data_IF_120927858676
#
_entry.id   IF_120927858676
#
_cell.length_a   1.000
_cell.length_b   1.000
_cell.length_c   1.000
_cell.angle_alpha   90.00
_cell.angle_beta   90.00
_cell.angle_gamma   90.00
#
_symmetry.space_group_name_H-M   'P 1'
#
loop_
_entity.id
_entity.type
_entity.pdbx_description
1 polymer ?
#
# COMPACT_ATOMS: atom_id res chain seq x y z
N UNK A 1 -26.65 -0.96 -39.07
CA UNK A 1 -26.88 -0.10 -37.82
C UNK A 1 -26.66 -1.08 -36.45
N UNK A 2 -25.79 -1.16 -35.37
CA UNK A 2 -26.25 -2.56 -34.70
C UNK A 2 -26.70 -1.90 -33.39
N UNK A 3 -27.92 -1.98 -33.54
CA UNK A 3 -29.16 -1.87 -32.51
C UNK A 3 -28.70 -1.76 -30.49
N UNK A 4 -28.66 -0.79 -30.05
CA UNK A 4 -27.79 -0.83 -28.74
C UNK A 4 -29.27 -2.16 -28.03
N UNK A 5 -28.33 -2.99 -27.29
CA UNK A 5 -29.36 -3.82 -26.55
C UNK A 5 -28.81 -3.78 -25.41
N UNK A 6 -30.09 -3.38 -24.63
CA UNK A 6 -30.18 -3.04 -23.15
C UNK A 6 -30.48 -4.23 -22.49
N UNK A 7 -29.80 -5.17 -21.59
CA UNK A 7 -30.21 -6.26 -21.13
C UNK A 7 -30.98 -5.85 -19.22
N UNK A 8 -31.88 -6.87 -19.19
CA UNK A 8 -32.23 -6.91 -17.73
C UNK A 8 -31.88 -6.24 -16.46
N UNK A 9 -30.19 -6.59 -16.60
CA UNK A 9 -29.38 -6.28 -15.30
C UNK A 9 -29.10 -5.11 -15.55
N UNK A 10 -28.60 -3.88 -16.92
CA UNK A 10 -28.73 -2.67 -17.21
C UNK A 10 -30.02 -1.95 -17.01
N UNK A 11 -31.12 -2.68 -17.31
CA UNK A 11 -32.22 -1.89 -16.93
C UNK A 11 -32.91 -1.35 -15.64
N UNK A 12 -32.73 -2.62 -15.06
CA UNK A 12 -32.60 -2.74 -13.15
C UNK A 12 -31.63 -1.73 -12.64
N UNK A 13 -30.55 -1.48 -13.24
CA UNK A 13 -29.93 -0.63 -12.51
C UNK A 13 -29.96 0.91 -12.88
N UNK A 14 -30.51 0.80 -14.23
CA UNK A 14 -30.59 2.18 -14.85
C UNK A 14 -32.37 3.22 -14.42
N UNK A 15 -32.94 2.06 -14.27
CA UNK A 15 -34.63 2.57 -13.85
C UNK A 15 -33.82 2.85 -12.16
N UNK A 16 -33.34 2.40 -11.42
CA UNK A 16 -32.80 2.85 -9.84
C UNK A 16 -32.25 3.80 -10.02
N UNK A 17 -30.61 3.95 -10.88
CA UNK A 17 -30.15 5.07 -10.70
C UNK A 17 -30.97 6.41 -11.31
N UNK A 18 -31.80 6.55 -12.19
CA UNK A 18 -33.13 7.14 -12.58
C UNK A 18 -33.95 7.70 -11.36
N UNK A 19 -34.26 6.94 -10.39
CA UNK A 19 -35.15 7.17 -9.80
C UNK A 19 -34.36 7.49 -8.62
N UNK A 20 -33.46 7.56 -7.99
CA UNK A 20 -31.92 8.28 -7.72
C UNK A 20 -31.52 9.62 -7.97
N UNK A 21 -31.86 9.89 -8.80
CA UNK A 21 -31.17 11.36 -9.84
C UNK A 21 -32.33 11.80 -10.58
N UNK A 22 -33.53 12.35 -10.03
CA UNK A 22 -34.77 12.65 -11.42
C UNK A 22 -34.26 13.68 -12.51
N UNK A 23 -33.23 14.31 -11.57
CA UNK A 23 -33.07 15.55 -12.89
C UNK A 23 -32.13 14.79 -14.00
N UNK A 24 -31.74 13.39 -13.93
CA UNK A 24 -29.89 13.44 -14.95
C UNK A 24 -30.34 13.66 -15.89
N UNK A 25 -29.36 14.38 -16.81
CA UNK A 25 -29.16 14.40 -17.73
C UNK A 25 -28.91 13.61 -18.72
N UNK A 26 -29.14 13.57 -20.51
CA UNK A 26 -29.02 12.51 -21.22
C UNK A 26 -27.58 11.91 -21.38
N UNK A 27 -26.77 13.16 -21.18
CA UNK A 27 -25.24 12.69 -21.36
C UNK A 27 -24.88 11.45 -19.99
N UNK A 28 -25.04 12.21 -19.00
CA UNK A 28 -24.75 11.38 -17.25
C UNK A 28 -25.38 10.15 -17.35
N UNK A 29 -26.71 9.90 -18.10
CA UNK A 29 -27.75 8.92 -18.23
C UNK A 29 -26.84 7.92 -18.63
N UNK A 30 -25.88 8.44 -20.06
CA UNK A 30 -25.47 7.39 -20.92
C UNK A 30 -23.87 7.28 -20.50
N UNK A 31 -23.20 7.82 -19.58
CA UNK A 31 -22.21 7.68 -18.97
C UNK A 31 -22.24 6.81 -18.08
N UNK A 32 -23.37 6.53 -17.07
CA UNK A 32 -23.67 5.01 -16.35
C UNK A 32 -23.73 4.17 -17.55
N UNK A 33 -24.63 4.10 -18.08
CA UNK A 33 -24.82 3.40 -19.42
C UNK A 33 -23.92 2.13 -19.21
N UNK A 34 -22.65 3.53 -20.35
CA UNK A 34 -21.56 2.93 -21.08
C UNK A 34 -20.18 2.03 -19.48
N UNK A 35 -20.30 2.92 -18.14
CA UNK A 35 -19.92 2.35 -17.09
C UNK A 35 -20.17 0.83 -16.89
N UNK A 36 -21.40 0.62 -16.83
CA UNK A 36 -22.13 -0.31 -16.56
C UNK A 36 -22.01 -1.66 -17.74
N UNK A 37 -22.11 -1.16 -19.03
CA UNK A 37 -21.84 -2.15 -20.67
C UNK A 37 -20.86 -2.40 -20.71
N UNK A 38 -20.03 -1.83 -20.58
CA UNK A 38 -18.49 -2.31 -20.54
C UNK A 38 -17.64 -2.88 -19.39
N UNK A 39 -18.05 -2.48 -17.89
CA UNK A 39 -17.84 -2.98 -16.59
C UNK A 39 -16.40 -1.82 -16.29
N UNK A 40 -16.88 -0.87 -16.73
CA UNK A 40 -15.24 0.00 -16.55
C UNK A 40 -15.17 0.10 -14.63
N UNK A 41 -14.42 0.41 -14.58
CA UNK A 41 -13.64 0.58 -13.26
C UNK A 41 -12.84 1.83 -12.89
N UNK A 42 -13.07 3.22 -13.30
CA UNK A 42 -12.03 4.56 -13.03
C UNK A 42 -11.13 4.30 -12.10
N UNK A 43 -10.24 4.44 -11.81
CA UNK A 43 -9.09 5.19 -10.77
C UNK A 43 -8.63 6.02 -11.37
N UNK A 44 -8.54 7.18 -9.85
CA UNK A 44 -7.87 8.57 -9.80
C UNK A 44 -6.19 7.81 -9.41
N UNK A 45 -4.99 8.41 -9.72
CA UNK A 45 -3.95 8.10 -9.30
C UNK A 45 -3.26 9.59 -8.64
N UNK A 46 -4.01 10.19 -7.32
CA UNK A 46 -3.97 11.53 -6.97
C UNK A 46 -1.98 11.72 -7.16
N UNK A 47 -1.60 11.11 -7.15
CA UNK A 47 -0.17 11.50 -7.00
C UNK A 47 0.33 12.40 -8.29
N UNK A 48 -0.01 11.91 -9.11
CA UNK A 48 0.21 12.37 -10.89
C UNK A 48 -1.12 12.60 -11.42
N UNK A 49 -1.65 12.96 -10.58
CA UNK A 49 -3.44 13.53 -10.88
C UNK A 49 -4.12 13.55 -12.52
N UNK A 50 -3.62 11.96 -12.67
CA UNK A 50 -4.50 10.83 -13.89
C UNK A 50 -5.82 9.71 -13.88
N UNK A 51 -6.31 10.05 -14.21
CA UNK A 51 -7.35 8.77 -13.92
C UNK A 51 -7.28 8.13 -14.90
N UNK A 52 -7.15 6.77 -14.57
CA UNK A 52 -7.22 5.73 -15.57
C UNK A 52 -8.41 4.87 -15.56
N UNK A 53 -8.71 3.46 -16.77
CA UNK A 53 -9.36 3.42 -17.06
C UNK A 53 -9.71 1.97 -15.85
N UNK A 54 -8.96 1.81 -15.43
CA UNK A 54 -8.78 0.67 -14.61
C UNK A 54 -7.95 0.91 -13.74
N UNK A 55 -7.71 -0.14 -12.32
CA UNK A 55 -6.59 -0.17 -11.69
C UNK A 55 -5.21 -1.44 -12.19
N UNK A 56 -5.89 -1.81 -13.34
CA UNK A 56 -4.47 -2.66 -14.14
C UNK A 56 -3.72 -1.40 -14.98
N UNK A 57 -4.52 -0.61 -15.49
CA UNK A 57 -3.61 0.30 -16.41
C UNK A 57 -3.10 1.15 -15.86
N UNK A 58 -3.45 1.53 -14.51
CA UNK A 58 -2.69 2.49 -13.70
C UNK A 58 -0.86 2.00 -13.21
N UNK A 59 -1.16 0.43 -13.03
CA UNK A 59 -0.12 -0.39 -12.45
C UNK A 59 0.81 -0.59 -14.01
N UNK A 60 0.54 -0.77 -14.91
CA UNK A 60 1.25 -1.28 -16.35
C UNK A 60 1.57 0.08 -16.43
N UNK A 61 1.21 1.57 -16.20
CA UNK A 61 1.82 2.71 -16.92
C UNK A 61 2.70 3.03 -15.85
N UNK A 62 2.42 3.17 -14.40
CA UNK A 62 3.37 3.45 -13.29
C UNK A 62 4.67 2.50 -13.38
N UNK A 63 4.13 1.44 -13.91
CA UNK A 63 5.46 -0.02 -13.41
C UNK A 63 6.55 0.63 -14.83
N UNK A 64 5.96 1.14 -16.00
CA UNK A 64 6.63 1.36 -17.78
C UNK A 64 7.14 2.73 -16.90
N UNK A 65 7.00 3.63 -16.07
CA UNK A 65 8.00 4.56 -15.78
C UNK A 65 9.25 4.28 -14.72
N UNK A 66 8.96 2.96 -14.18
CA UNK A 66 9.86 2.55 -13.34
C UNK A 66 9.43 3.22 -11.60
N UNK A 67 8.39 3.77 -11.40
CA UNK A 67 7.69 4.65 -10.58
C UNK A 67 6.90 4.12 -9.40
N UNK A 68 7.23 2.76 -9.69
CA UNK A 68 6.26 1.68 -8.35
C UNK A 68 7.21 0.95 -7.59
N UNK A 69 8.39 0.54 -7.78
CA UNK A 69 9.06 -0.25 -6.88
C UNK A 69 10.69 -0.14 -7.41
N UNK A 70 11.61 -0.54 -6.32
CA UNK A 70 12.75 -1.09 -6.65
C UNK A 70 12.94 -1.87 -6.28
N UNK A 71 13.92 -2.86 -6.72
CA UNK A 71 14.68 -3.76 -6.56
C UNK A 71 16.00 -3.46 -5.61
N UNK A 72 16.19 -4.43 -4.15
CA UNK A 72 16.79 -3.62 -3.79
C UNK A 72 17.85 -4.92 -2.98
N UNK A 73 18.73 -5.54 -2.41
CA UNK A 73 19.46 -6.50 -1.39
C UNK A 73 19.35 -6.12 -0.15
N UNK A 74 18.74 -6.66 0.57
CA UNK A 74 19.33 -6.73 2.26
C UNK A 74 20.17 -7.29 2.73
N UNK A 75 20.77 -7.08 3.44
CA UNK A 75 21.67 -8.48 4.36
C UNK A 75 21.23 -8.10 5.74
N UNK A 76 20.17 -9.46 6.27
CA UNK A 76 19.32 -9.85 7.03
C UNK A 76 20.87 -9.91 8.12
N UNK A 77 21.07 -9.36 8.82
CA UNK A 77 22.26 -9.57 10.73
C UNK A 77 21.33 -10.47 11.38
N UNK A 78 22.11 -11.65 11.89
CA UNK A 78 21.64 -12.23 13.25
C UNK A 78 22.24 -12.41 14.13
N UNK A 79 22.73 -11.14 15.01
CA UNK A 79 23.86 -11.14 15.86
C UNK A 79 23.09 -10.48 17.02
N UNK A 80 22.49 -11.50 18.16
CA UNK A 80 22.47 -11.43 19.14
C UNK A 80 23.56 -12.06 20.02
N UNK A 81 24.62 -11.70 19.94
CA UNK A 81 25.84 -11.81 20.38
C UNK A 81 26.81 -11.19 21.68
N UNK A 82 26.51 -11.64 22.96
CA UNK A 82 26.48 -10.85 24.21
C UNK A 82 28.17 -10.60 23.84
N UNK A 83 29.07 -11.54 23.63
CA UNK A 83 30.32 -11.79 23.40
C UNK A 83 30.94 -12.41 22.06
N UNK A 84 31.85 -12.12 21.46
CA UNK A 84 32.60 -12.78 20.33
C UNK A 84 33.80 -12.99 20.20
N UNK A 85 34.55 -13.16 19.38
CA UNK A 85 35.84 -13.51 19.29
C UNK A 85 36.65 -12.64 19.42
N UNK A 86 36.31 -11.25 19.22
CA UNK A 86 37.31 -10.01 19.30
C UNK A 86 36.94 -9.45 20.90
N UNK A 87 36.06 -10.08 21.76
CA UNK A 87 36.08 -9.43 23.32
C UNK A 87 36.99 -9.84 23.72
N UNK A 88 37.40 -8.33 24.11
CA UNK A 88 38.55 -8.20 25.39
C UNK A 88 38.17 -7.83 26.78
N UNK A 89 36.95 -7.48 27.04
CA UNK A 89 36.55 -6.78 28.42
C UNK A 89 35.27 -7.59 28.16
N UNK A 90 34.43 -7.76 29.42
CA UNK A 90 33.26 -8.27 29.87
C UNK A 90 32.62 -7.30 30.78
N UNK A 91 31.59 -7.29 30.64
CA UNK A 91 30.76 -6.46 31.88
C UNK A 91 29.77 -7.52 32.42
N UNK A 92 29.69 -7.96 33.47
CA UNK A 92 28.96 -8.50 34.12
C UNK A 92 27.62 -7.87 34.92
N UNK A 93 25.92 -7.93 35.14
CA UNK A 93 25.27 -7.81 35.17
C UNK A 93 25.35 -9.25 36.89
N UNK A 94 25.39 -8.21 37.94
CA UNK A 94 25.90 -8.61 39.40
C UNK A 94 24.02 -9.64 39.86
N UNK A 95 23.34 -9.55 38.81
CA UNK A 95 21.84 -10.01 39.79
C UNK A 95 21.68 -11.17 38.25
N UNK A 96 21.18 -10.72 37.02
CA UNK A 96 20.80 -11.53 36.25
C UNK A 96 21.72 -12.32 35.23
N UNK A 97 23.27 -12.24 35.84
CA UNK A 97 24.30 -12.82 34.98
C UNK A 97 24.68 -12.15 33.61
N UNK A 98 23.95 -11.31 32.98
CA UNK A 98 23.57 -11.16 31.71
C UNK A 98 25.03 -10.70 31.66
N UNK A 99 25.75 -10.41 30.25
CA UNK A 99 27.05 -10.17 29.68
C UNK A 99 27.38 -9.06 28.69
N UNK A 100 27.95 -7.97 28.62
CA UNK A 100 27.92 -7.02 28.08
C UNK A 100 29.24 -7.15 27.24
N UNK A 101 30.14 -7.46 26.13
CA UNK A 101 31.06 -7.52 25.86
C UNK A 101 31.56 -5.72 25.37
N UNK A 102 33.22 -5.18 25.34
CA UNK A 102 33.22 -4.24 25.23
C UNK A 102 33.07 -3.65 23.35
N UNK A 103 32.94 -4.74 22.37
CA UNK A 103 33.14 -4.58 20.99
C UNK A 103 31.36 -4.87 20.59
N UNK A 104 30.72 -5.16 21.25
CA UNK A 104 29.03 -5.39 20.91
C UNK A 104 27.95 -4.75 21.14
N UNK A 105 28.52 -3.33 21.57
CA UNK A 105 27.37 -2.46 21.52
C UNK A 105 28.36 -0.96 21.73
N UNK A 106 28.12 -0.01 21.29
CA UNK A 106 28.73 1.32 20.85
C UNK A 106 29.32 1.69 22.07
N UNK A 107 28.50 1.87 23.36
CA UNK A 107 28.57 2.34 24.92
C UNK A 107 28.30 0.81 25.55
N UNK A 108 29.25 0.02 25.77
CA UNK A 108 29.18 -0.91 26.59
C UNK A 108 29.07 -0.93 28.30
N UNK A 109 29.57 0.29 28.82
CA UNK A 109 29.18 0.88 30.35
C UNK A 109 27.80 0.80 30.19
N UNK A 110 27.71 1.99 29.69
CA UNK A 110 26.12 2.78 29.55
C UNK A 110 25.00 1.69 29.13
N UNK A 111 25.23 0.30 28.41
CA UNK A 111 24.26 -0.45 28.32
C UNK A 111 24.20 -1.24 29.56
N UNK A 112 25.18 -2.23 30.36
CA UNK A 112 25.45 -2.54 31.35
C UNK A 112 24.19 -1.15 32.42
N UNK A 113 24.47 0.15 32.58
CA UNK A 113 24.05 0.72 33.72
C UNK A 113 22.80 0.63 33.29
N UNK A 114 22.16 0.89 32.19
CA UNK A 114 20.49 1.02 31.81
C UNK A 114 20.14 -0.44 31.89
N UNK A 115 20.89 -1.27 32.02
CA UNK A 115 20.31 -2.72 32.23
C UNK A 115 19.86 -2.64 33.52
N UNK A 116 21.42 -2.59 34.36
CA UNK A 116 21.13 -2.73 36.20
C UNK A 116 19.79 -1.39 36.70
N UNK A 117 19.48 -0.68 36.18
CA UNK A 117 18.82 0.17 36.47
C UNK A 117 17.44 -0.06 36.35
N UNK A 118 16.98 -0.38 35.06
CA UNK A 118 15.75 -1.42 34.67
C UNK A 118 15.75 -2.76 35.35
N UNK A 119 16.33 -3.31 35.62
CA UNK A 119 16.44 -4.82 36.09
C UNK A 119 15.57 -5.44 37.12
N UNK A 120 14.49 -6.37 36.62
CA UNK A 120 13.68 -6.13 37.74
C UNK A 120 13.93 -7.56 38.92
N UNK A 121 15.48 -8.56 38.91
CA UNK A 121 16.01 -8.90 39.56
C UNK A 121 16.84 -7.82 40.79
N UNK A 122 17.16 -6.72 40.20
CA UNK A 122 17.92 -5.70 42.09
C UNK A 122 16.78 -4.94 42.44
N UNK A 123 17.13 -5.89 43.15
CA UNK A 123 16.02 -5.17 44.62
C UNK A 123 17.23 -4.80 45.44
N UNK A 124 17.77 -4.67 45.47
CA UNK A 124 19.28 -3.50 45.95
C UNK A 124 18.84 -1.89 46.30
N UNK A 125 18.95 -1.25 46.72
CA UNK A 125 18.63 0.18 47.04
C UNK A 125 19.51 1.02 47.41
N UNK A 126 19.96 2.16 47.39
CA UNK A 126 21.11 3.22 48.05
C UNK A 126 20.11 4.53 47.42
N UNK A 127 19.53 5.16 49.22
CA UNK A 127 18.91 6.32 48.65
C UNK A 127 17.82 6.42 47.63
N UNK A 128 17.17 5.25 48.35
CA UNK A 128 15.73 5.00 47.23
C UNK A 128 15.89 4.82 45.87
N UNK A 129 17.06 4.57 45.45
CA UNK A 129 17.48 4.60 43.78
C UNK A 129 18.35 3.18 43.80
N UNK A 130 17.75 2.36 42.37
CA UNK A 130 18.41 1.52 42.31
C UNK A 130 20.30 1.25 42.00
N UNK A 131 20.36 0.20 42.86
CA UNK A 131 22.13 0.35 43.08
C UNK A 131 22.28 -0.11 41.71
N UNK A 132 23.56 0.76 40.81
CA UNK A 132 24.13 0.64 39.33
C UNK A 132 25.53 0.19 40.09
N UNK A 133 25.42 -1.11 39.83
CA UNK A 133 27.09 -2.05 40.57
C UNK A 133 27.10 -2.81 39.20
N UNK A 134 28.22 -3.65 38.53
CA UNK A 134 28.00 -4.47 37.54
C UNK A 134 29.80 -5.27 37.81
N UNK A 135 30.04 -5.97 37.56
CA UNK A 135 31.44 -6.72 37.44
C UNK A 135 32.46 -6.33 36.21
N UNK A 136 33.32 -6.50 36.12
CA UNK A 136 34.45 -6.07 35.31
C UNK A 136 35.37 -6.86 35.04
N UNK A 137 35.13 -8.08 33.97
CA UNK A 137 36.52 -9.13 33.80
C UNK A 137 37.09 -8.70 32.37
N UNK A 138 38.50 -8.61 32.48
CA UNK A 138 39.27 -9.03 30.79
C UNK A 138 39.87 -10.52 30.87
N UNK A 139 39.66 -11.03 31.96
CA UNK A 139 40.16 -12.37 31.89
C UNK A 139 39.93 -13.22 30.65
N UNK A 140 40.58 -14.02 29.48
CA UNK A 140 40.60 -15.16 28.77
C UNK A 140 39.13 -16.08 28.77
N UNK A 141 39.68 -16.57 30.17
CA UNK A 141 38.91 -17.60 30.32
C UNK A 141 37.47 -17.44 30.47
N UNK A 142 37.19 -16.42 31.44
CA UNK A 142 36.01 -15.72 32.36
C UNK A 142 35.18 -15.63 30.59
N UNK A 143 36.17 -14.69 29.57
CA UNK A 143 35.66 -14.41 28.03
C UNK A 143 34.93 -15.62 27.60
N UNK A 144 35.52 -16.65 27.32
CA UNK A 144 35.57 -17.79 27.08
C UNK A 144 34.44 -18.63 27.14
N UNK A 145 33.76 -18.76 28.69
CA UNK A 145 32.47 -19.22 29.01
C UNK A 145 31.70 -18.60 29.06
N UNK A 146 31.41 -17.07 28.54
CA UNK A 146 30.55 -16.49 27.95
C UNK A 146 30.07 -16.48 26.57
N UNK A 147 31.43 -16.18 25.88
CA UNK A 147 31.63 -16.96 24.11
C UNK A 147 29.81 -18.02 24.11
N UNK A 148 29.43 -17.30 23.30
CA UNK A 148 28.18 -18.58 22.63
C UNK A 148 28.24 -19.33 22.06
N UNK A 149 28.02 -20.51 22.23
CA UNK A 149 28.83 -21.93 22.11
C UNK A 149 28.07 -22.15 20.90
N UNK A 150 27.49 -21.83 20.48
CA UNK A 150 26.78 -21.52 18.63
C UNK A 150 27.08 -20.75 18.29
N UNK A 151 27.30 -21.51 16.52
CA UNK A 151 27.88 -19.88 15.69
C UNK A 151 26.59 -19.36 15.15
N UNK A 152 26.81 -18.07 15.12
CA UNK A 152 25.05 -17.38 14.53
C UNK A 152 24.88 -18.07 13.40
N UNK A 153 23.66 -17.66 12.84
CA UNK A 153 23.40 -17.75 11.10
C UNK A 153 24.57 -16.82 10.91
N UNK A 154 24.52 -17.18 9.43
CA UNK A 154 25.48 -16.47 9.05
C UNK A 154 23.90 -15.55 7.99
N UNK A 155 24.35 -14.19 7.85
CA UNK A 155 23.60 -12.92 7.43
C UNK A 155 23.32 -13.42 5.88
N UNK A 156 21.46 -13.58 6.02
CA UNK A 156 21.03 -13.78 4.69
C UNK A 156 21.02 -12.88 4.00
N UNK A 157 21.17 -12.75 2.40
CA UNK A 157 21.05 -11.49 2.12
C UNK A 157 19.74 -11.72 1.02
N UNK A 158 19.02 -11.10 1.10
CA UNK A 158 17.34 -11.35 0.54
C UNK A 158 16.96 -10.18 -0.63
N UNK A 159 16.94 -10.33 -1.71
CA UNK A 159 16.34 -9.34 -2.60
C UNK A 159 14.72 -8.81 -1.88
N UNK A 160 14.76 -7.99 -1.46
CA UNK A 160 13.12 -7.12 -1.69
C UNK A 160 13.02 -6.02 -2.43
N UNK A 161 11.44 -5.87 -2.62
CA UNK A 161 11.05 -4.53 -3.10
C UNK A 161 10.82 -3.30 -2.64
N UNK A 162 11.20 -2.12 -2.49
CA UNK A 162 10.91 -0.84 -1.66
C UNK A 162 9.77 -0.41 -2.95
N UNK A 163 8.89 -0.19 -2.04
CA UNK A 163 7.71 1.00 -2.93
C UNK A 163 8.53 2.28 -2.73
N UNK A 164 8.53 2.90 -3.98
CA UNK A 164 8.67 4.63 -4.45
C UNK A 164 7.94 5.45 -4.14
N UNK A 165 6.17 5.21 -3.54
CA UNK A 165 5.42 5.54 -3.01
C UNK A 165 5.96 5.97 -1.39
N UNK A 166 6.10 4.66 -0.51
CA UNK A 166 6.09 4.56 1.07
C UNK A 166 7.00 4.97 1.37
N UNK A 167 8.29 4.40 0.46
CA UNK A 167 9.48 3.46 1.28
C UNK A 167 9.50 2.27 1.88
N UNK A 168 8.30 1.41 1.99
CA UNK A 168 7.65 0.55 2.46
C UNK A 168 8.66 -0.83 1.96
N UNK A 169 8.94 -2.04 2.66
CA UNK A 169 9.99 -2.97 1.64
C UNK A 169 9.02 -4.32 1.49
N UNK A 170 8.40 -4.92 0.55
CA UNK A 170 7.76 -6.00 0.05
C UNK A 170 9.25 -7.21 -0.16
N UNK A 171 8.41 -8.18 0.24
CA UNK A 171 9.01 -9.49 -0.40
C UNK A 171 9.07 -9.57 -1.73
N UNK A 172 8.17 -9.82 -2.26
CA UNK A 172 7.90 -9.78 -3.78
C UNK A 172 6.90 -8.42 -4.51
N UNK A 173 7.12 -8.33 -5.49
CA UNK A 173 6.16 -7.64 -6.35
C UNK A 173 5.14 -7.71 -6.68
N UNK A 174 3.74 -8.67 -6.44
CA UNK A 174 2.79 -8.77 -6.25
C UNK A 174 2.56 -7.69 -5.18
N UNK A 175 2.88 -7.89 -4.18
CA UNK A 175 2.66 -7.35 -2.69
C UNK A 175 2.82 -5.96 -3.05
N UNK A 176 3.78 -5.48 -3.63
CA UNK A 176 3.98 -3.57 -4.02
C UNK A 176 2.33 -3.43 -4.86
N UNK A 177 2.46 -4.18 -5.90
CA UNK A 177 1.28 -3.92 -6.67
C UNK A 177 -0.53 -3.94 -5.90
N UNK A 178 -0.15 -5.08 -5.00
CA UNK A 178 -1.48 -4.79 -4.11
C UNK A 178 -1.69 -3.74 -3.23
N UNK A 179 -0.63 -3.50 -2.90
CA UNK A 179 -0.69 -2.48 -1.72
C UNK A 179 -0.83 -0.77 -2.35
N UNK A 180 -0.23 -0.73 -3.99
CA UNK A 180 -0.20 -0.15 -4.68
C UNK A 180 -1.95 0.40 -5.34
N UNK A 181 -2.75 -0.65 -5.54
CA UNK A 181 -4.45 -0.90 -5.75
C UNK A 181 -5.05 -0.69 -4.86
N UNK A 182 -4.79 -1.13 -3.42
CA UNK A 182 -5.36 -0.72 -2.42
C UNK A 182 -5.62 0.73 -1.05
N UNK A 183 -4.03 1.36 -1.45
CA UNK A 183 -3.67 2.80 -0.54
C UNK A 183 -2.95 3.68 -1.59
N UNK A 184 -3.40 4.15 -3.27
CA UNK A 184 -3.04 4.98 -3.56
C UNK A 184 -3.63 5.05 -5.07
N UNK A 185 -4.73 4.36 -5.00
CA UNK A 185 -5.81 4.35 -6.27
C UNK A 185 -7.11 4.62 -5.56
N UNK A 186 -8.09 5.97 -5.80
CA UNK A 186 -9.19 6.24 -5.53
C UNK A 186 -10.34 5.66 -6.44
N UNK A 187 -11.12 4.91 -6.51
CA UNK A 187 -12.19 4.97 -7.68
C UNK A 187 -12.83 5.71 -7.86
N UNK A 188 -13.40 6.08 -8.95
CA UNK A 188 -14.10 6.96 -9.66
C UNK A 188 -15.39 6.51 -10.56
N UNK A 189 -16.85 6.66 -10.82
CA UNK A 189 -17.50 6.98 -11.58
C UNK A 189 -17.18 7.63 -12.48
N UNK A 190 -17.78 6.86 -13.56
CA UNK A 190 -17.79 7.86 -14.89
C UNK A 190 -18.54 9.72 -14.78
N UNK A 191 -19.54 9.52 -14.41
CA UNK A 191 -20.02 10.94 -13.55
C UNK A 191 -18.90 11.43 -13.09
N UNK A 192 -18.38 10.89 -12.21
CA UNK A 192 -17.11 11.49 -11.62
C UNK A 192 -16.39 12.02 -12.33
N UNK A 193 -15.81 11.07 -13.43
CA UNK A 193 -14.93 11.73 -14.08
C UNK A 193 -15.17 12.50 -15.54
N UNK A 194 -16.26 12.66 -15.78
CA UNK A 194 -16.90 13.47 -16.55
C UNK A 194 -16.47 15.30 -15.40
N UNK A 195 -16.81 15.39 -14.31
CA UNK A 195 -16.82 16.29 -13.39
C UNK A 195 -15.49 16.67 -12.96
N UNK A 196 -14.78 16.12 -13.48
CA UNK A 196 -13.44 17.02 -12.88
C UNK A 196 -12.43 17.04 -14.07
N UNK A 197 -12.17 18.74 -13.81
CA UNK A 197 -11.54 19.68 -14.61
C UNK A 197 -10.12 19.78 -14.48
N UNK A 198 -9.51 19.01 -13.10
CA UNK A 198 -8.34 19.14 -12.38
C UNK A 198 -7.38 18.26 -13.02
N UNK A 199 -7.74 17.06 -13.13
CA UNK A 199 -7.32 15.41 -13.39
C UNK A 199 -7.01 15.22 -15.16
N UNK A 200 -6.17 14.75 -15.39
CA UNK A 200 -5.97 14.14 -16.78
C UNK A 200 -6.29 12.88 -16.57
N UNK A 201 -7.26 12.68 -17.81
CA UNK A 201 -7.29 10.90 -18.18
C UNK A 201 -6.19 11.02 -19.36
N UNK A 202 -5.93 9.19 -18.74
CA UNK A 202 -4.87 8.62 -19.43
C UNK A 202 -5.30 8.05 -21.29
N UNK A 203 -4.07 8.60 -21.95
CA UNK A 203 -4.91 8.49 -23.29
C UNK A 203 -5.94 7.34 -23.61
N UNK A 204 -5.36 6.48 -23.81
CA UNK A 204 -6.21 5.37 -24.06
C UNK A 204 -7.67 5.50 -23.51
N UNK A 205 -7.76 6.02 -22.07
CA UNK A 205 -8.74 5.79 -21.81
C UNK A 205 -9.60 7.34 -21.96
N UNK A 206 -9.47 8.20 -22.44
CA UNK A 206 -9.87 9.44 -23.38
C UNK A 206 -10.37 8.83 -24.41
N UNK A 207 -9.14 8.18 -25.27
CA UNK A 207 -9.75 7.87 -26.68
C UNK A 207 -11.20 7.05 -26.64
N UNK A 208 -11.06 6.14 -25.71
CA UNK A 208 -12.40 5.22 -25.34
C UNK A 208 -13.42 6.08 -24.74
N UNK A 209 -13.45 7.03 -24.29
CA UNK A 209 -14.68 8.22 -24.13
C UNK A 209 -15.05 8.76 -24.68
N UNK A 210 -14.03 9.55 -25.70
CA UNK A 210 -14.50 9.92 -27.24
C UNK A 210 -14.82 9.03 -27.88
N UNK A 211 -14.72 7.73 -28.30
CA UNK A 211 -15.16 7.14 -29.06
C UNK A 211 -16.52 6.85 -28.72
N UNK A 212 -17.30 6.87 -27.23
CA UNK A 212 -18.63 6.47 -27.29
C UNK A 212 -19.15 7.73 -27.08
N UNK A 213 -18.56 8.74 -27.08
CA UNK A 213 -19.68 10.23 -26.65
C UNK A 213 -19.59 10.36 -28.20
N UNK A 214 -20.44 9.76 -29.01
CA UNK A 214 -21.23 10.48 -30.34
C UNK A 214 -22.45 10.39 -30.49
N UNK A 215 -23.10 11.12 -31.44
CA UNK A 215 -24.10 11.57 -31.69
C UNK A 215 -25.03 9.85 -31.71
N UNK A 216 -24.74 9.82 -32.79
CA UNK A 216 -25.17 7.90 -33.43
C UNK A 216 -25.45 6.85 -32.71
N UNK A 217 -24.53 6.83 -30.96
CA UNK A 217 -24.42 6.27 -30.23
C UNK A 217 -25.48 6.15 -28.86
N UNK A 218 -25.49 7.65 -29.09
CA UNK A 218 -26.59 8.51 -27.87
C UNK A 218 -28.23 8.40 -28.35
N UNK A 219 -28.05 8.69 -29.70
CA UNK A 219 -29.24 8.70 -30.43
C UNK A 219 -30.06 6.82 -30.33
N UNK A 220 -29.06 5.50 -30.48
CA UNK A 220 -28.95 4.58 -30.61
C UNK A 220 -29.55 3.97 -29.10
N UNK A 221 -28.89 4.80 -27.85
CA UNK A 221 -29.34 4.72 -26.62
C UNK A 221 -30.70 5.28 -26.36
N UNK A 222 -30.76 6.55 -26.80
CA UNK A 222 -32.57 7.02 -26.40
C UNK A 222 -33.45 6.09 -27.10
N UNK A 223 -33.27 6.08 -28.24
CA UNK A 223 -33.92 4.59 -29.72
C UNK A 223 -34.22 3.40 -28.60
N UNK A 224 -33.50 2.59 -28.18
CA UNK A 224 -33.37 1.64 -27.12
C UNK A 224 -34.47 1.71 -26.01
N UNK A 225 -33.67 3.14 -25.08
CA UNK A 225 -34.58 3.19 -23.84
C UNK A 225 -36.73 3.71 -24.09
N UNK A 226 -36.54 4.03 -25.17
CA UNK A 226 -37.58 4.46 -25.85
C UNK A 226 -38.54 3.23 -25.87
N UNK A 227 -38.75 1.80 -26.19
CA UNK A 227 -39.14 0.67 -26.11
C UNK A 227 -39.65 0.30 -24.91
N UNK A 228 -38.85 1.02 -23.70
CA UNK A 228 -39.57 0.68 -22.62
C UNK A 228 -40.17 1.42 -21.94
N UNK A 229 -41.67 1.64 -21.23
CA UNK A 229 -42.46 2.20 -20.92
C UNK A 229 -42.04 2.61 -19.41
N UNK A 230 -41.17 1.81 -18.76
CA UNK A 230 -40.87 2.81 -17.30
C UNK A 230 -39.72 3.46 -17.41
N UNK A 231 -39.01 3.92 -18.91
CA UNK A 231 -38.06 5.33 -18.99
C UNK A 231 -38.93 6.16 -19.95
N UNK A 232 -40.09 6.16 -20.51
CA UNK A 232 -41.01 7.19 -21.21
C UNK A 232 -40.43 8.70 -20.67
N UNK A 233 -41.22 8.73 -19.43
CA UNK A 233 -40.61 10.11 -18.47
C UNK A 233 -39.77 11.14 -19.14
N UNK A 234 -38.27 10.36 -18.84
CA UNK A 234 -36.68 10.51 -18.94
C UNK A 234 -36.89 10.56 -20.47
N UNK A 235 -37.13 9.73 -20.83
CA UNK A 235 -37.27 9.91 -21.96
C UNK A 235 -37.25 10.93 -23.25
N UNK A 236 -39.38 11.69 -22.92
CA UNK A 236 -39.09 12.87 -23.57
C UNK A 236 -38.93 14.21 -22.50
N UNK A 237 -38.34 13.77 -21.47
CA UNK A 237 -37.89 15.01 -20.78
C UNK A 237 -36.07 15.14 -21.50
N UNK A 238 -35.61 14.50 -22.34
CA UNK A 238 -34.55 14.64 -22.91
C UNK A 238 -35.01 14.98 -24.43
N UNK A 239 -35.53 15.01 -25.10
CA UNK A 239 -35.77 14.74 -26.17
C UNK A 239 -36.91 16.66 -26.90
N UNK A 240 -37.17 17.04 -25.15
CA UNK A 240 -37.82 18.53 -25.30
C UNK A 240 -36.46 19.55 -25.22
#
# INVERSE_FOLDING_TARGET
>A
MAQTVITEEIKSELEQFLKENQSAELVTTYLFYVEKKFNLRPVLFPKDKIIYQSAEDAVKYVEQQHQLWHETEIKIGFSNLSVNEQTKKIYICPFTGKVFGDNTHPNPQDAIYDWVSKCPENTERVNGLRVKRFFISDDPEVIKSYAAKFKPKEPITKVVYSSVLSGKLFNTKEAVIKDFKQHYLKRLSLMEVQNQNRFQLEEHFLEFIQSQLVEDKIASFVEALAEFEEFSSSVAQWLE
#
